data_IF_252212895957
#
_entry.id   IF_252212895957
#
_cell.length_a   1.000
_cell.length_b   1.000
_cell.length_c   1.000
_cell.angle_alpha   90.00
_cell.angle_beta   90.00
_cell.angle_gamma   90.00
#
_symmetry.space_group_name_H-M   'P 1'
#
loop_
_entity.id
_entity.type
_entity.pdbx_description
1 polymer ?
#
# COMPACT_ATOMS: atom_id res chain seq x y z
N UNK A 1 41.12 -66.61 5.85
CA UNK A 1 41.22 -65.76 5.02
C UNK A 1 40.45 -64.44 4.85
N UNK A 2 39.99 -63.06 5.68
CA UNK A 2 39.11 -62.30 5.52
C UNK A 2 38.51 -61.87 4.16
N UNK A 3 37.05 -62.28 3.99
CA UNK A 3 36.20 -61.81 2.58
C UNK A 3 35.32 -60.45 3.76
N UNK A 4 35.54 -59.09 2.41
CA UNK A 4 35.33 -57.77 2.63
C UNK A 4 33.42 -58.02 2.87
N UNK A 5 33.35 -57.25 3.97
CA UNK A 5 32.36 -56.32 4.63
C UNK A 5 32.33 -54.82 3.40
N UNK A 6 31.27 -55.01 2.67
CA UNK A 6 31.09 -53.78 1.59
C UNK A 6 30.25 -54.17 1.15
N UNK A 7 28.94 -54.43 1.78
CA UNK A 7 27.24 -53.76 0.87
C UNK A 7 26.41 -53.44 2.12
N UNK A 8 25.75 -52.15 2.70
CA UNK A 8 25.23 -51.32 2.30
C UNK A 8 25.25 -49.63 2.43
N UNK A 9 26.49 -49.09 1.34
CA UNK A 9 26.89 -47.94 1.41
C UNK A 9 26.05 -47.33 -0.04
N UNK A 10 25.92 -48.11 -1.01
CA UNK A 10 25.06 -47.00 -2.33
C UNK A 10 23.68 -47.37 -2.63
N UNK A 11 22.70 -47.56 -1.67
CA UNK A 11 21.66 -46.94 -1.99
C UNK A 11 21.03 -45.66 -0.80
N UNK A 12 22.04 -45.44 -0.05
CA UNK A 12 21.93 -43.72 0.72
C UNK A 12 22.44 -42.35 -0.17
N UNK A 13 22.78 -43.07 -1.41
CA UNK A 13 23.50 -41.82 -2.13
C UNK A 13 22.21 -40.88 -3.06
N UNK A 14 21.47 -41.94 -3.70
CA UNK A 14 20.14 -41.34 -4.07
C UNK A 14 19.33 -40.78 -3.71
N UNK A 15 19.00 -40.93 -2.36
CA UNK A 15 18.11 -39.52 -1.65
C UNK A 15 18.27 -38.56 -1.60
N UNK A 16 19.58 -38.11 -1.99
CA UNK A 16 19.92 -36.28 -1.14
C UNK A 16 20.72 -36.12 -2.47
N UNK A 17 20.03 -35.44 -2.88
CA UNK A 17 19.91 -33.89 -4.01
C UNK A 17 18.28 -33.50 -4.42
N UNK A 18 17.67 -33.33 -3.56
CA UNK A 18 16.42 -32.43 -3.76
C UNK A 18 16.49 -31.00 -3.92
N UNK A 19 16.86 -30.25 -4.46
CA UNK A 19 17.15 -29.21 -4.00
C UNK A 19 16.48 -28.53 -3.85
N UNK A 20 16.02 -28.13 -2.72
CA UNK A 20 15.22 -27.26 -2.11
C UNK A 20 15.36 -25.65 -3.01
N UNK A 21 14.83 -25.53 -3.26
CA UNK A 21 14.50 -23.93 -4.13
C UNK A 21 13.15 -23.64 -3.20
N UNK A 22 13.83 -22.04 -2.91
CA UNK A 22 12.58 -21.49 -2.55
C UNK A 22 11.31 -21.20 -2.81
N UNK A 23 10.48 -21.73 -1.42
CA UNK A 23 9.01 -21.91 -1.59
C UNK A 23 8.33 -20.79 -2.36
N UNK A 24 7.56 -20.43 -3.01
CA UNK A 24 6.75 -19.25 -3.64
C UNK A 24 5.34 -19.76 -3.36
N UNK A 25 4.86 -18.57 -3.30
CA UNK A 25 4.82 -17.58 -3.62
C UNK A 25 5.68 -16.95 -2.08
N UNK A 26 6.23 -15.61 -2.41
CA UNK A 26 7.02 -15.25 -1.42
C UNK A 26 5.88 -13.89 -0.52
N UNK A 27 5.84 -14.12 0.43
CA UNK A 27 5.27 -13.06 1.67
C UNK A 27 5.61 -11.67 1.22
N UNK A 28 4.44 -10.99 1.31
CA UNK A 28 5.10 -9.26 1.15
C UNK A 28 3.57 -8.81 1.70
N UNK A 29 3.91 -7.31 2.01
CA UNK A 29 3.54 -6.30 2.72
C UNK A 29 2.06 -5.79 1.49
N UNK A 30 3.17 -5.39 0.56
CA UNK A 30 2.43 -4.64 -0.42
C UNK A 30 3.30 -4.58 -1.90
N UNK A 31 2.30 -4.50 -2.91
CA UNK A 31 2.70 -3.98 -4.47
C UNK A 31 2.59 -2.63 -4.26
N UNK A 32 3.72 -2.16 -3.80
CA UNK A 32 4.23 -0.25 -3.86
C UNK A 32 3.50 0.25 -5.28
N UNK A 33 4.66 -0.21 -6.42
CA UNK A 33 4.41 0.41 -7.65
C UNK A 33 4.69 -1.11 -8.53
N UNK A 34 3.58 -1.53 -9.80
CA UNK A 34 4.25 -2.28 -10.59
C UNK A 34 5.52 -1.23 -11.52
N UNK A 35 6.14 -2.31 -12.41
CA UNK A 35 7.03 -2.12 -13.24
C UNK A 35 6.38 -1.39 -14.02
N UNK A 36 7.33 0.01 -14.55
CA UNK A 36 6.76 0.86 -16.14
C UNK A 36 8.13 -0.22 -17.02
N UNK A 37 8.36 -0.92 -16.84
CA UNK A 37 9.93 -1.28 -18.21
C UNK A 37 8.62 -2.56 -18.99
N UNK A 38 8.21 -3.66 -18.07
CA UNK A 38 8.39 -5.26 -18.60
C UNK A 38 6.82 -5.35 -17.69
N UNK A 39 6.08 -5.96 -18.00
CA UNK A 39 4.91 -6.96 -17.34
C UNK A 39 5.07 -8.54 -16.82
N UNK A 40 5.47 -8.73 -15.90
CA UNK A 40 5.81 -9.88 -15.59
C UNK A 40 4.74 -11.19 -16.45
N UNK A 41 5.23 -11.99 -16.89
CA UNK A 41 4.66 -12.82 -18.40
C UNK A 41 6.03 -14.18 -18.29
N UNK A 42 5.22 -15.68 -18.49
CA UNK A 42 6.24 -16.56 -19.06
C UNK A 42 7.99 -16.98 -17.88
N UNK A 43 8.38 -17.93 -17.69
CA UNK A 43 9.56 -18.72 -16.86
C UNK A 43 10.44 -17.73 -17.10
N UNK A 44 10.87 -16.46 -16.55
CA UNK A 44 11.79 -15.62 -16.21
C UNK A 44 12.56 -15.71 -14.99
N UNK A 45 13.96 -15.75 -14.98
CA UNK A 45 14.48 -15.55 -14.22
C UNK A 45 14.48 -14.46 -13.43
N UNK A 46 14.11 -14.79 -12.12
CA UNK A 46 13.76 -13.55 -10.83
C UNK A 46 14.99 -12.89 -9.94
N UNK A 47 15.39 -11.39 -10.35
CA UNK A 47 16.03 -10.69 -9.57
C UNK A 47 15.74 -9.64 -8.47
N UNK A 48 15.80 -10.12 -7.67
CA UNK A 48 15.51 -9.67 -6.06
C UNK A 48 16.45 -8.74 -6.25
N UNK A 49 15.87 -7.21 -5.99
CA UNK A 49 16.75 -6.16 -5.63
C UNK A 49 16.29 -5.66 -4.41
N UNK A 50 17.60 -6.07 -2.94
CA UNK A 50 17.25 -5.19 -1.87
C UNK A 50 17.75 -3.93 -1.60
N UNK A 51 17.08 -3.06 -1.20
CA UNK A 51 17.12 -1.55 -1.33
C UNK A 51 16.63 -0.57 -0.18
N UNK A 52 17.38 0.62 -0.09
CA UNK A 52 16.68 1.96 0.83
C UNK A 52 16.72 3.35 0.19
N UNK A 53 15.78 3.68 1.21
CA UNK A 53 15.47 5.27 0.56
C UNK A 53 16.69 5.82 1.14
N UNK A 54 17.03 5.44 2.46
CA UNK A 54 18.16 6.31 2.84
C UNK A 54 20.11 5.57 2.11
N UNK A 55 19.62 4.25 1.01
CA UNK A 55 21.12 4.03 0.87
C UNK A 55 21.89 4.39 -0.44
N UNK A 56 22.39 5.27 -0.35
CA UNK A 56 23.01 6.13 -1.43
C UNK A 56 23.82 5.05 -2.37
N UNK A 57 24.43 4.38 -2.32
CA UNK A 57 24.58 3.33 -3.15
C UNK A 57 23.77 2.46 -4.18
N UNK A 58 22.59 2.13 -3.20
CA UNK A 58 21.56 1.65 -4.11
C UNK A 58 20.74 2.45 -4.67
N UNK A 59 20.75 3.74 -5.08
CA UNK A 59 20.33 4.71 -5.71
C UNK A 59 21.53 4.67 -7.63
N UNK A 60 22.53 4.52 -7.48
CA UNK A 60 23.42 3.71 -8.50
C UNK A 60 22.90 2.05 -9.20
N UNK A 61 23.12 1.52 -8.00
CA UNK A 61 22.61 -0.34 -8.04
C UNK A 61 21.01 -0.33 -9.05
N UNK A 62 20.11 0.26 -8.75
CA UNK A 62 18.82 0.01 -9.09
C UNK A 62 18.96 1.09 -10.47
N UNK A 63 19.53 2.46 -11.09
CA UNK A 63 19.76 2.68 -12.54
C UNK A 63 20.19 1.66 -13.55
N UNK A 64 21.23 1.04 -12.65
CA UNK A 64 21.86 -0.22 -13.42
C UNK A 64 21.03 -1.47 -13.56
N UNK A 65 20.03 -1.57 -13.05
CA UNK A 65 18.95 -2.70 -13.18
C UNK A 65 17.85 -2.28 -13.78
N UNK A 66 17.59 -1.20 -13.60
CA UNK A 66 16.81 -0.91 -15.11
C UNK A 66 16.68 -0.37 -16.59
N UNK A 67 18.36 -0.84 -16.35
CA UNK A 67 18.65 -0.66 -17.68
C UNK A 67 19.19 -1.85 -17.98
N UNK A 68 19.26 -2.85 -17.56
CA UNK A 68 20.06 -4.27 -17.91
C UNK A 68 18.29 -5.04 -17.28
N UNK A 69 17.23 -4.44 -16.89
CA UNK A 69 15.33 -5.09 -17.44
C UNK A 69 15.26 -4.36 -18.42
N UNK A 70 15.82 -3.65 -19.77
CA UNK A 70 15.09 -2.97 -20.91
C UNK A 70 15.99 -4.27 -21.21
N UNK A 71 17.26 -4.50 -21.37
CA UNK A 71 18.16 -5.47 -22.71
C UNK A 71 17.32 -6.70 -22.19
N UNK A 72 16.85 -7.13 -21.39
CA UNK A 72 16.58 -8.99 -20.29
C UNK A 72 15.02 -9.05 -20.35
N UNK A 73 14.57 -8.09 -20.72
CA UNK A 73 13.22 -8.15 -20.88
C UNK A 73 12.13 -9.79 -20.49
N UNK A 74 12.65 -10.31 -21.96
CA UNK A 74 12.06 -11.79 -22.02
C UNK A 74 12.51 -13.00 -21.54
N UNK A 75 13.97 -12.56 -20.60
CA UNK A 75 14.75 -13.92 -19.59
C UNK A 75 14.46 -13.09 -18.31
N UNK A 76 15.01 -12.06 -17.68
CA UNK A 76 15.36 -11.67 -16.49
C UNK A 76 13.53 -11.06 -15.78
N UNK A 77 12.90 -10.73 -14.98
CA UNK A 77 12.42 -10.09 -13.80
C UNK A 77 12.72 -9.24 -12.66
N UNK A 78 12.59 -8.42 -13.17
CA UNK A 78 13.75 -7.60 -11.79
C UNK A 78 12.34 -6.74 -10.62
N UNK A 79 12.54 -6.91 -9.46
CA UNK A 79 12.45 -6.55 -8.80
C UNK A 79 12.88 -6.13 -7.23
N UNK A 80 12.15 -4.74 -6.89
CA UNK A 80 13.22 -3.93 -5.75
C UNK A 80 12.03 -3.88 -4.76
N UNK A 81 13.24 -4.40 -3.54
CA UNK A 81 12.18 -4.78 -2.37
C UNK A 81 12.33 -3.93 -1.24
N UNK A 82 12.19 -3.44 -0.55
CA UNK A 82 12.17 -2.61 0.89
C UNK A 82 11.37 -3.24 1.91
N UNK A 83 11.84 -3.02 2.75
CA UNK A 83 11.34 -3.28 4.34
C UNK A 83 11.11 -1.99 4.89
N UNK A 84 11.11 -0.37 4.46
CA UNK A 84 11.00 0.81 4.59
C UNK A 84 9.35 0.39 4.95
N UNK A 85 8.95 1.96 5.94
CA UNK A 85 7.26 2.03 5.90
C UNK A 85 7.40 3.11 4.23
N UNK A 86 5.67 2.53 4.41
CA UNK A 86 4.99 3.13 2.97
C UNK A 86 5.07 4.65 2.97
N UNK A 87 5.50 5.33 3.86
CA UNK A 87 5.48 6.76 3.98
C UNK A 87 7.18 7.17 3.38
N UNK A 88 8.21 6.60 3.86
CA UNK A 88 9.33 6.61 3.68
C UNK A 88 9.47 6.25 2.08
N UNK A 89 9.18 5.09 1.51
CA UNK A 89 9.18 4.46 0.29
C UNK A 89 8.86 5.83 -0.62
N UNK A 90 7.58 6.12 -0.17
CA UNK A 90 6.71 7.15 -0.99
C UNK A 90 7.70 8.37 -1.16
N UNK A 91 7.77 8.87 -0.20
CA UNK A 91 8.71 10.16 -0.04
C UNK A 91 9.98 10.09 -1.21
N UNK A 92 10.45 9.10 -0.90
CA UNK A 92 11.31 8.74 -2.01
C UNK A 92 11.00 8.31 -3.44
N UNK A 93 10.15 7.41 -3.51
CA UNK A 93 9.53 7.78 -4.94
C UNK A 93 8.96 8.27 -5.83
N UNK A 94 8.41 9.37 -5.16
CA UNK A 94 8.05 11.06 -5.56
C UNK A 94 9.39 11.58 -6.20
N UNK A 95 10.64 11.53 -5.58
CA UNK A 95 11.75 12.56 -5.71
C UNK A 95 12.84 11.36 -7.09
N UNK A 96 12.48 10.48 -6.94
CA UNK A 96 13.69 9.21 -7.15
C UNK A 96 12.49 8.15 -7.90
N UNK A 97 11.93 8.31 -9.07
CA UNK A 97 11.26 6.73 -9.10
C UNK A 97 11.81 5.64 -9.78
N UNK A 98 11.52 4.59 -9.25
CA UNK A 98 12.06 3.21 -9.61
C UNK A 98 11.30 2.72 -10.97
N UNK A 99 11.76 2.35 -11.94
CA UNK A 99 10.99 1.95 -13.38
C UNK A 99 10.86 0.03 -12.69
N UNK A 100 11.84 -0.31 -12.03
CA UNK A 100 11.52 -1.57 -11.78
C UNK A 100 9.47 -1.65 -10.76
N UNK A 101 9.34 -3.23 -10.88
CA UNK A 101 8.42 -3.18 -9.72
C UNK A 101 9.07 -2.87 -8.58
N UNK A 102 8.32 -2.39 -7.17
CA UNK A 102 8.41 -2.10 -6.21
C UNK A 102 7.51 -2.82 -5.19
N UNK A 103 8.01 -3.69 -4.24
CA UNK A 103 7.35 -4.38 -3.24
C UNK A 103 8.09 -3.66 -1.94
N UNK A 104 6.71 -3.47 -0.75
CA UNK A 104 7.15 -3.82 0.14
C UNK A 104 7.25 -4.81 1.16
N UNK A 105 8.00 -5.17 1.97
CA UNK A 105 8.02 -5.70 2.48
C UNK A 105 8.14 -5.56 4.31
N UNK A 106 7.05 -5.24 5.09
CA UNK A 106 7.15 -4.38 5.99
C UNK A 106 7.75 -5.25 7.34
N UNK A 107 7.63 -6.63 7.15
CA UNK A 107 7.80 -7.56 8.13
C UNK A 107 9.26 -8.42 8.09
N UNK A 108 10.11 -7.86 6.42
CA UNK A 108 11.20 -7.95 6.71
C UNK A 108 11.44 -9.50 5.93
N UNK A 109 10.22 -10.42 6.02
CA UNK A 109 10.37 -11.64 5.59
C UNK A 109 11.65 -12.00 4.55
N UNK A 110 11.87 -11.58 3.68
CA UNK A 110 12.33 -11.56 2.37
C UNK A 110 13.85 -11.12 2.57
N UNK A 111 14.06 -9.99 3.66
CA UNK A 111 15.59 -9.81 4.07
C UNK A 111 15.87 -11.17 5.07
N UNK A 112 15.26 -11.73 5.88
CA UNK A 112 15.72 -13.01 6.73
C UNK A 112 15.80 -13.48 5.85
N UNK A 113 14.56 -14.34 5.15
CA UNK A 113 15.35 -15.42 4.00
C UNK A 113 16.21 -15.46 3.19
N UNK A 114 16.92 -14.32 2.72
CA UNK A 114 18.19 -14.29 2.27
C UNK A 114 19.07 -13.69 2.53
N UNK A 115 18.75 -13.64 3.87
CA UNK A 115 19.90 -13.17 5.15
C UNK A 115 21.00 -12.02 4.78
N UNK A 116 20.30 -10.95 4.53
CA UNK A 116 20.33 -9.43 3.57
C UNK A 116 21.18 -8.92 4.67
N UNK A 117 22.50 -9.05 5.17
CA UNK A 117 23.09 -7.95 6.09
C UNK A 117 23.41 -6.69 5.34
N UNK A 118 23.32 -6.24 4.75
CA UNK A 118 23.79 -4.84 3.86
C UNK A 118 23.18 -4.41 2.65
N UNK A 119 23.12 -3.67 2.06
CA UNK A 119 21.92 -2.84 1.56
C UNK A 119 23.02 -1.77 0.55
N UNK A 120 23.36 -1.95 -1.10
CA UNK A 120 22.37 -2.57 -1.87
C UNK A 120 23.07 -4.49 -1.67
N UNK A 121 21.69 -4.72 -1.97
CA UNK A 121 22.15 -6.75 -2.06
C UNK A 121 21.06 -7.16 -3.14
N UNK A 122 21.25 -8.38 -3.72
CA UNK A 122 20.45 -8.56 -5.08
C UNK A 122 20.78 -10.27 -4.92
N UNK A 123 19.16 -10.64 -5.14
CA UNK A 123 19.73 -12.77 -5.30
C UNK A 123 19.03 -12.87 -6.96
N UNK A 124 19.39 -13.53 -7.31
CA UNK A 124 19.19 -14.46 -8.79
C UNK A 124 18.50 -15.29 -8.28
N UNK A 125 17.35 -15.57 -8.75
CA UNK A 125 16.21 -16.85 -8.48
C UNK A 125 16.41 -17.85 -9.78
N UNK A 126 16.41 -19.13 -9.84
CA UNK A 126 15.17 -19.32 -10.94
C UNK A 126 13.91 -19.51 -11.01
N UNK A 127 13.40 -19.97 -12.03
CA UNK A 127 11.88 -19.89 -12.10
C UNK A 127 11.34 -21.08 -10.38
N UNK A 128 12.32 -21.94 -10.26
CA UNK A 128 11.90 -22.81 -9.04
C UNK A 128 12.26 -22.33 -7.91
N UNK A 129 13.02 -21.14 -7.68
CA UNK A 129 13.28 -20.45 -6.25
C UNK A 129 14.39 -21.07 -6.12
N UNK A 130 15.32 -21.42 -7.11
CA UNK A 130 16.95 -21.79 -6.80
C UNK A 130 17.51 -20.51 -6.99
N UNK A 131 18.36 -20.13 -5.44
CA UNK A 131 19.05 -19.21 -5.54
C UNK A 131 20.55 -19.49 -6.96
N UNK A 132 20.52 -18.64 -7.94
CA UNK A 132 21.44 -18.79 -8.85
C UNK A 132 22.70 -17.79 -8.21
N UNK A 133 22.56 -16.71 -8.17
CA UNK A 133 23.73 -15.95 -7.43
C UNK A 133 23.00 -15.03 -6.37
N UNK A 134 23.96 -14.68 -5.90
CA UNK A 134 23.40 -13.32 -4.66
C UNK A 134 25.07 -12.81 -4.12
N UNK A 135 24.54 -11.38 -3.97
CA UNK A 135 25.77 -10.14 -3.66
C UNK A 135 25.08 -8.86 -4.17
N UNK A 136 26.37 -7.81 -4.49
CA UNK A 136 26.03 -6.73 -4.57
C UNK A 136 25.81 -6.44 -5.85
N UNK A 137 24.53 -5.49 -6.34
CA UNK A 137 24.30 -5.48 -7.64
C UNK A 137 25.00 -5.05 -8.93
N UNK A 138 26.55 -4.29 -8.66
CA UNK A 138 27.20 -4.18 -9.53
C UNK A 138 28.24 -5.49 -10.11
N UNK A 139 27.69 -6.31 -9.10
CA UNK A 139 28.76 -7.70 -9.53
C UNK A 139 27.98 -8.11 -10.86
N UNK A 140 26.67 -7.70 -11.36
CA UNK A 140 25.73 -8.33 -12.34
C UNK A 140 26.05 -7.54 -13.41
N UNK A 141 26.21 -8.75 -14.67
CA UNK A 141 26.47 -7.69 -16.09
C UNK A 141 25.16 -8.61 -17.31
N UNK A 142 25.69 -7.66 -18.32
CA UNK A 142 24.19 -8.11 -19.29
C UNK A 142 24.73 -9.41 -19.34
N UNK A 143 26.20 -10.12 -19.86
CA UNK A 143 26.82 -11.19 -20.09
C UNK A 143 26.37 -12.23 -18.87
N UNK A 144 26.75 -11.96 -18.09
CA UNK A 144 26.13 -12.75 -16.79
C UNK A 144 25.07 -13.61 -16.50
N UNK A 145 23.95 -12.43 -16.77
CA UNK A 145 22.42 -12.68 -16.50
C UNK A 145 22.26 -13.81 -17.73
N UNK A 146 22.42 -13.20 -18.77
CA UNK A 146 22.68 -13.90 -20.21
C UNK A 146 22.79 -14.69 -20.40
N UNK A 147 24.03 -15.73 -19.37
CA UNK A 147 24.78 -17.15 -18.80
C UNK A 147 23.70 -17.69 -18.22
N UNK A 148 23.37 -17.45 -17.35
CA UNK A 148 22.56 -17.73 -16.66
C UNK A 148 20.67 -17.86 -17.21
N UNK A 149 20.15 -16.75 -18.09
CA UNK A 149 18.91 -17.07 -18.76
C UNK A 149 19.42 -18.71 -19.84
N UNK A 150 20.49 -18.45 -20.14
CA UNK A 150 20.68 -19.79 -21.25
C UNK A 150 20.79 -21.05 -20.70
N UNK A 151 21.14 -21.09 -18.99
CA UNK A 151 21.49 -22.46 -18.71
C UNK A 151 20.18 -22.65 -17.88
N UNK A 152 19.10 -22.37 -17.67
CA UNK A 152 17.58 -22.42 -17.29
C UNK A 152 16.78 -22.22 -18.14
N UNK A 153 16.45 -22.03 -19.31
CA UNK A 153 15.56 -22.13 -20.39
C UNK A 153 14.74 -23.65 -20.54
N UNK A 154 15.20 -24.23 -19.67
CA UNK A 154 13.80 -25.84 -19.74
C UNK A 154 13.45 -26.48 -19.23
N UNK A 155 12.52 -25.95 -18.34
CA UNK A 155 11.59 -27.01 -17.32
C UNK A 155 9.85 -26.77 -17.99
N UNK A 156 9.32 -27.57 -17.61
CA UNK A 156 8.26 -28.34 -17.69
C UNK A 156 6.75 -27.64 -16.64
N UNK A 157 7.15 -26.60 -15.68
CA UNK A 157 6.57 -26.05 -15.18
C UNK A 157 6.11 -24.38 -15.09
N UNK A 158 5.51 -23.47 -15.53
CA UNK A 158 5.89 -22.24 -15.72
C UNK A 158 5.16 -21.23 -14.45
N UNK A 159 5.66 -20.84 -13.74
CA UNK A 159 5.29 -19.38 -12.82
C UNK A 159 5.28 -18.62 -13.83
N UNK A 160 3.60 -18.30 -14.26
CA UNK A 160 3.20 -17.45 -15.10
C UNK A 160 2.26 -16.22 -14.97
N UNK A 161 2.34 -16.39 -13.61
CA UNK A 161 1.36 -15.14 -13.20
C UNK A 161 2.47 -14.09 -11.59
N UNK A 162 2.12 -13.16 -11.76
CA UNK A 162 2.95 -12.59 -10.57
C UNK A 162 2.49 -13.29 -9.06
N UNK A 163 1.01 -13.52 -9.28
CA UNK A 163 0.78 -14.51 -7.72
C UNK A 163 1.24 -15.52 -7.46
N UNK A 164 1.70 -16.03 -8.95
CA UNK A 164 2.13 -17.44 -8.31
C UNK A 164 3.89 -16.89 -7.77
N UNK A 165 4.29 -16.05 -7.98
CA UNK A 165 5.77 -15.20 -7.44
C UNK A 165 5.56 -14.36 -6.02
N UNK A 166 4.29 -13.89 -5.70
CA UNK A 166 4.27 -12.88 -4.45
C UNK A 166 3.07 -12.72 -4.18
N UNK A 167 2.40 -13.43 -2.93
CA UNK A 167 1.64 -13.48 -2.03
C UNK A 167 1.34 -11.96 -1.27
N UNK A 168 0.83 -10.75 -1.37
CA UNK A 168 0.35 -10.12 -0.70
C UNK A 168 0.10 -10.38 0.67
N UNK A 169 0.72 -10.30 1.51
CA UNK A 169 -0.15 -10.78 3.03
C UNK A 169 -1.61 -10.07 3.46
N UNK A 170 -2.08 -10.48 4.01
CA UNK A 170 -3.18 -10.02 4.59
C UNK A 170 -2.76 -9.26 5.35
N UNK A 171 -3.17 -8.18 5.18
CA UNK A 171 -3.15 -7.53 6.97
C UNK A 171 -3.31 -7.88 8.06
N UNK A 172 -2.78 -8.27 8.59
CA UNK A 172 -2.57 -8.92 10.20
C UNK A 172 -3.95 -8.20 10.70
N UNK A 173 -4.54 -8.08 11.58
CA UNK A 173 -5.14 -6.90 12.62
C UNK A 173 -3.88 -6.93 13.26
N UNK A 174 -4.19 -4.40 13.41
CA UNK A 174 -3.16 -4.39 14.23
C UNK A 174 -2.94 -4.85 15.23
N UNK A 175 -1.17 -5.46 15.81
CA UNK A 175 -0.90 -5.69 17.07
C UNK A 175 -1.75 -5.04 18.33
N UNK A 176 -1.83 -5.90 19.35
CA UNK A 176 -2.43 -5.59 20.19
C UNK A 176 -1.76 -5.25 21.24
N UNK A 177 -0.49 -4.80 20.42
CA UNK A 177 0.53 -3.07 21.18
C UNK A 177 -0.12 -2.02 21.17
N UNK A 178 -1.04 -2.33 22.21
CA UNK A 178 -1.41 -0.76 22.70
C UNK A 178 0.08 -0.08 23.20
N UNK A 179 0.62 1.06 22.64
CA UNK A 179 1.75 1.08 22.89
C UNK A 179 1.04 2.06 24.87
N UNK A 180 1.93 1.48 25.81
CA UNK A 180 1.96 2.59 26.91
C UNK A 180 1.29 4.04 26.68
N UNK A 181 0.11 4.40 27.00
CA UNK A 181 -0.24 5.76 27.20
C UNK A 181 0.47 6.05 28.37
N UNK A 182 0.78 7.28 28.53
CA UNK A 182 1.69 8.08 29.64
C UNK A 182 0.39 8.34 30.63
N UNK A 183 0.48 7.95 31.70
CA UNK A 183 -0.86 8.06 32.73
C UNK A 183 -1.33 9.05 32.48
N UNK A 184 -0.89 10.57 31.70
CA UNK A 184 -1.92 11.77 31.52
C UNK A 184 -2.36 11.90 30.59
N UNK A 185 -2.46 10.94 29.48
CA UNK A 185 -3.19 11.42 28.22
C UNK A 185 -5.00 10.97 29.07
N UNK A 186 -5.36 12.22 28.97
CA UNK A 186 -7.18 11.67 28.69
C UNK A 186 -7.57 11.29 27.72
N UNK A 187 -7.35 10.56 26.97
CA UNK A 187 -8.62 9.68 26.18
C UNK A 187 -9.98 9.18 26.93
N UNK A 188 -10.94 10.04 26.09
CA UNK A 188 -12.23 9.49 26.23
C UNK A 188 -12.78 8.89 25.42
N UNK A 189 -13.78 8.03 25.55
CA UNK A 189 -14.66 7.25 24.84
C UNK A 189 -16.05 6.80 25.61
N UNK A 190 -16.94 7.56 24.93
CA UNK A 190 -18.22 7.00 25.59
C UNK A 190 -19.38 6.74 24.53
N UNK A 191 -20.25 6.19 24.90
CA UNK A 191 -21.67 6.17 24.17
C UNK A 191 -22.62 7.41 24.24
N UNK A 192 -23.04 7.81 23.06
CA UNK A 192 -23.92 8.86 23.80
C UNK A 192 -25.22 8.43 22.86
N UNK A 193 -26.56 9.13 23.50
CA UNK A 193 -27.49 9.17 22.80
C UNK A 193 -28.20 10.20 21.69
N UNK A 194 -27.97 11.43 22.18
CA UNK A 194 -28.04 12.81 21.16
C UNK A 194 -27.08 12.64 20.01
N UNK A 195 -27.66 12.93 18.75
CA UNK A 195 -26.57 12.65 17.63
C UNK A 195 -25.93 14.14 18.25
N UNK A 196 -24.70 14.40 18.19
CA UNK A 196 -24.32 15.63 17.35
C UNK A 196 -23.09 15.01 16.53
N UNK A 197 -23.30 15.40 14.67
CA UNK A 197 -22.32 14.97 13.73
C UNK A 197 -21.06 16.43 14.17
N UNK A 198 -20.30 16.12 15.24
CA UNK A 198 -18.97 17.33 15.48
C UNK A 198 -17.72 16.81 15.45
N UNK A 199 -16.85 17.35 14.18
CA UNK A 199 -15.74 17.03 14.37
C UNK A 199 -15.18 18.20 14.76
N UNK A 200 -14.29 18.78 15.78
CA UNK A 200 -13.21 19.87 16.22
C UNK A 200 -12.09 19.30 16.38
N UNK A 201 -10.91 20.58 16.25
CA UNK A 201 -9.73 20.01 15.94
C UNK A 201 -9.17 21.38 16.61
N UNK A 202 -8.17 21.27 17.81
CA UNK A 202 -7.68 22.29 18.82
C UNK A 202 -6.30 22.12 18.26
N UNK A 203 -5.29 22.77 18.79
CA UNK A 203 -3.91 22.74 18.51
C UNK A 203 -3.01 21.67 19.80
N UNK A 204 -4.44 21.04 20.90
CA UNK A 204 -3.97 20.12 21.91
C UNK A 204 -4.73 18.82 21.30
N UNK A 205 -6.08 18.86 21.24
CA UNK A 205 -6.78 18.23 21.12
C UNK A 205 -7.90 17.82 20.09
N UNK A 206 -8.55 16.57 19.53
CA UNK A 206 -9.45 16.42 18.94
C UNK A 206 -10.58 16.26 19.32
N UNK A 207 -11.43 16.20 18.89
CA UNK A 207 -13.16 15.80 19.67
C UNK A 207 -14.26 15.38 18.32
N UNK A 208 -14.66 14.24 18.68
CA UNK A 208 -15.24 13.67 17.55
C UNK A 208 -16.55 12.93 18.45
N UNK A 209 -17.97 13.97 18.04
CA UNK A 209 -19.30 13.17 18.34
C UNK A 209 -19.56 13.02 17.10
N UNK A 210 -20.30 11.63 16.63
CA UNK A 210 -21.25 11.28 15.92
C UNK A 210 -20.86 9.06 16.31
N UNK A 211 -21.69 8.97 14.56
CA UNK A 211 -21.50 7.29 14.54
C UNK A 211 -19.95 6.99 14.66
N UNK A 212 -19.84 5.58 15.16
CA UNK A 212 -18.68 4.75 15.05
C UNK A 212 -18.08 4.25 14.16
N UNK A 213 -18.49 4.10 13.04
CA UNK A 213 -18.42 3.45 11.56
C UNK A 213 -17.63 4.68 11.26
N UNK A 214 -18.33 5.66 10.91
CA UNK A 214 -17.92 6.99 10.13
C UNK A 214 -16.42 7.85 11.34
N UNK A 215 -16.10 7.14 12.49
CA UNK A 215 -14.80 7.67 13.15
C UNK A 215 -13.95 6.65 12.80
N UNK A 216 -14.56 5.24 12.82
CA UNK A 216 -13.21 4.08 12.32
C UNK A 216 -12.80 4.13 10.68
N UNK A 217 -14.09 4.99 10.21
CA UNK A 217 -13.28 5.47 8.29
C UNK A 217 -12.43 6.50 8.01
N UNK A 218 -13.19 7.56 9.05
CA UNK A 218 -12.13 8.99 9.27
C UNK A 218 -10.75 8.65 9.62
N UNK A 219 -10.35 7.43 10.81
CA UNK A 219 -8.95 7.66 11.66
C UNK A 219 -8.31 6.57 10.09
N UNK A 220 -8.99 5.69 9.72
CA UNK A 220 -8.36 5.02 7.98
C UNK A 220 -8.07 6.13 7.07
N UNK A 221 -8.82 7.10 7.17
CA UNK A 221 -9.11 7.82 5.62
C UNK A 221 -9.51 7.35 4.64
N UNK A 222 -10.86 6.52 4.89
CA UNK A 222 -11.41 5.43 4.00
C UNK A 222 -12.71 5.91 3.78
N UNK A 223 -13.18 6.05 2.72
CA UNK A 223 -14.67 6.27 2.45
C UNK A 223 -15.88 5.23 3.70
N UNK A 224 -16.51 6.48 3.97
CA UNK A 224 -17.31 5.05 5.22
C UNK A 224 -17.95 3.81 4.74
N UNK A 225 -18.76 4.28 3.60
CA UNK A 225 -19.44 2.56 2.59
C UNK A 225 -18.07 1.53 2.89
N UNK A 226 -16.88 1.62 2.75
CA UNK A 226 -15.82 0.97 3.01
C UNK A 226 -15.82 0.21 4.59
N UNK A 227 -16.40 0.69 5.00
CA UNK A 227 -16.55 0.03 6.62
C UNK A 227 -17.99 -0.50 7.35
N UNK A 228 -18.12 -1.53 7.23
CA UNK A 228 -18.98 -2.51 7.43
C UNK A 228 -19.44 -3.31 8.38
N UNK A 229 -20.86 -4.06 9.26
CA UNK A 229 -20.49 -4.48 10.15
C UNK A 229 -21.95 -5.44 9.49
N UNK A 230 -21.83 -7.27 9.93
CA UNK A 230 -22.42 -7.93 10.26
C UNK A 230 -23.29 -8.14 11.17
N UNK A 231 -22.56 -7.82 12.96
CA UNK A 231 -23.34 -8.87 13.86
C UNK A 231 -23.26 -7.16 15.00
N UNK A 232 -23.08 -6.19 14.52
CA UNK A 232 -23.62 -4.27 15.52
C UNK A 232 -23.94 -3.67 14.33
N UNK A 233 -25.24 -3.13 15.36
CA UNK A 233 -25.46 -1.50 14.64
C UNK A 233 -24.74 -0.64 15.07
N UNK A 234 -24.57 0.18 14.39
CA UNK A 234 -23.57 1.03 14.20
C UNK A 234 -24.06 2.47 15.31
N UNK A 235 -23.35 3.33 16.15
CA UNK A 235 -24.60 3.67 17.20
C UNK A 235 -23.17 4.93 17.29
N UNK A 236 -23.71 6.40 18.09
CA UNK A 236 -23.26 7.55 18.35
C UNK A 236 -22.34 7.09 19.71
N UNK A 237 -21.15 7.81 19.59
CA UNK A 237 -20.56 7.58 20.31
C UNK A 237 -19.29 9.75 20.38
N UNK A 238 -18.70 9.64 21.86
CA UNK A 238 -18.19 10.98 21.92
C UNK A 238 -16.90 10.00 22.55
N UNK A 239 -15.95 10.76 21.66
CA UNK A 239 -14.46 10.66 21.64
C UNK A 239 -13.69 11.78 21.85
N UNK A 240 -12.47 12.05 22.94
CA UNK A 240 -11.99 13.00 22.80
C UNK A 240 -10.23 12.92 23.47
N UNK A 241 -9.39 12.90 22.51
CA UNK A 241 -7.71 12.36 22.52
C UNK A 241 -6.93 13.52 22.23
N UNK A 242 -5.93 13.53 22.63
CA UNK A 242 -4.61 14.07 22.36
C UNK A 242 -4.65 14.21 20.77
N UNK A 243 -4.29 15.53 19.98
CA UNK A 243 -4.49 15.66 18.75
C UNK A 243 -3.30 15.08 18.31
N UNK A 244 -2.06 14.81 18.80
CA UNK A 244 -0.65 14.30 18.23
C UNK A 244 -0.87 12.50 18.41
N UNK A 245 -1.68 11.96 19.42
CA UNK A 245 -2.02 10.47 19.01
C UNK A 245 -3.13 10.18 17.67
N UNK A 246 -3.85 10.89 17.75
CA UNK A 246 -5.00 11.07 16.72
C UNK A 246 -4.19 11.15 14.94
N UNK A 247 -3.06 11.69 15.22
CA UNK A 247 -1.81 12.44 14.00
C UNK A 247 -0.42 10.92 13.93
N UNK A 248 -0.54 10.21 14.82
CA UNK A 248 1.23 9.64 14.95
C UNK A 248 0.70 8.45 15.31
N UNK A 249 -0.53 7.97 15.69
CA UNK A 249 -0.58 6.75 15.97
C UNK A 249 -1.97 6.12 15.92
N UNK A 250 -3.05 6.27 14.78
CA UNK A 250 -4.00 6.29 14.47
C UNK A 250 -4.57 4.86 15.12
N UNK A 251 -3.76 3.59 15.08
CA UNK A 251 -4.03 2.39 15.50
C UNK A 251 -4.31 2.26 16.83
N UNK A 252 -3.78 2.80 17.50
CA UNK A 252 -3.66 3.04 19.23
C UNK A 252 -5.28 3.33 19.53
N UNK A 253 -5.71 4.60 18.72
CA UNK A 253 -7.10 4.97 18.59
C UNK A 253 -8.44 3.67 17.83
N UNK A 254 -7.83 3.03 17.25
CA UNK A 254 -8.09 2.02 16.82
C UNK A 254 -8.51 0.72 17.76
N UNK A 255 -7.43 0.84 18.53
CA UNK A 255 -7.40 -0.79 19.10
C UNK A 255 -8.46 -0.30 20.72
N UNK A 256 -8.17 1.09 21.39
CA UNK A 256 -9.01 1.43 22.03
C UNK A 256 -10.11 1.42 21.99
N UNK A 257 -10.67 2.04 21.27
CA UNK A 257 -11.88 1.50 19.83
C UNK A 257 -12.44 0.09 20.35
N UNK A 258 -11.93 -0.78 19.74
CA UNK A 258 -11.86 -2.37 19.62
C UNK A 258 -12.29 -2.71 21.03
N UNK A 259 -11.20 -2.06 22.23
CA UNK A 259 -11.62 -2.47 23.58
C UNK A 259 -12.52 -2.23 24.19
N UNK A 260 -12.76 -0.86 24.24
CA UNK A 260 -14.18 -0.40 24.58
C UNK A 260 -15.46 -1.32 24.64
N UNK A 261 -15.29 -1.14 23.02
CA UNK A 261 -16.53 -1.74 22.69
C UNK A 261 -16.82 -2.61 22.17
N UNK A 262 -15.99 -3.67 22.70
CA UNK A 262 -15.68 -5.67 22.67
C UNK A 262 -15.99 -5.66 21.13
N UNK A 263 -15.42 -4.64 20.00
CA UNK A 263 -15.27 -5.08 18.48
C UNK A 263 -14.28 -5.56 17.77
N UNK A 264 -14.30 -6.11 16.90
CA UNK A 264 -12.86 -6.81 16.23
C UNK A 264 -13.19 -5.82 14.57
N UNK A 265 -11.64 -4.89 14.33
CA UNK A 265 -12.25 -4.50 12.84
C UNK A 265 -10.99 -5.34 12.30
N UNK A 266 -11.27 -5.82 10.73
CA UNK A 266 -11.18 -7.00 10.03
C UNK A 266 -10.69 -6.01 8.38
N UNK A 267 -9.87 -6.05 8.72
CA UNK A 267 -9.28 -5.31 7.24
C UNK A 267 -9.62 -6.68 5.69
N UNK A 268 -10.04 -6.50 4.71
CA UNK A 268 -10.38 -7.24 3.96
C UNK A 268 -10.13 -6.54 2.31
N UNK A 269 -8.94 -7.69 1.77
CA UNK A 269 -9.02 -7.46 0.37
C UNK A 269 -9.93 -7.38 -0.46
N UNK A 270 -10.67 -6.19 -1.37
CA UNK A 270 -11.77 -6.53 -2.42
C UNK A 270 -11.12 -6.06 -3.33
N UNK A 271 -11.38 -6.95 -4.46
CA UNK A 271 -11.38 -5.96 -5.97
C UNK A 271 -12.56 -5.61 -6.78
N UNK A 272 -11.60 -4.13 -6.62
CA UNK A 272 -13.20 -3.08 -6.86
C UNK A 272 -12.53 -2.11 -8.09
N UNK A 273 -14.45 -1.39 -8.94
CA UNK A 273 -14.00 -0.70 -9.54
C UNK A 273 -13.45 0.48 -9.06
N UNK A 274 -12.26 1.22 -9.32
CA UNK A 274 -11.60 2.51 -8.51
C UNK A 274 -11.73 3.42 -9.72
N UNK A 275 -11.84 4.54 -9.52
CA UNK A 275 -11.71 5.78 -10.07
C UNK A 275 -10.90 6.83 -9.67
N UNK A 276 -9.70 6.57 -10.48
CA UNK A 276 -8.27 7.82 -10.07
C UNK A 276 -8.76 8.99 -10.56
N UNK A 277 -8.59 10.45 -9.90
CA UNK A 277 -8.53 11.54 -10.03
C UNK A 277 -6.75 11.37 -10.65
N UNK A 278 -6.56 11.76 -11.42
CA UNK A 278 -5.00 12.47 -12.28
C UNK A 278 -5.23 13.86 -12.33
N UNK A 279 -4.16 14.46 -11.53
CA UNK A 279 -3.88 16.17 -12.06
C UNK A 279 -3.05 15.76 -13.26
N UNK A 280 -3.42 17.04 -14.42
CA UNK A 280 -2.53 17.11 -15.91
C UNK A 280 -2.44 18.21 -15.80
N UNK A 281 -2.95 19.38 -15.03
CA UNK A 281 -2.76 20.85 -15.29
C UNK A 281 -3.02 21.29 -13.86
N UNK A 282 -1.74 21.66 -13.41
CA UNK A 282 -1.99 22.27 -11.59
C UNK A 282 -2.14 23.40 -11.34
N UNK A 283 -1.77 24.28 -12.49
CA UNK A 283 -2.59 25.92 -12.50
C UNK A 283 -4.38 26.45 -12.45
N UNK A 284 -4.30 25.10 -13.04
CA UNK A 284 -5.98 25.23 -12.62
C UNK A 284 -6.80 24.71 -11.15
N UNK A 285 -6.18 24.15 -10.61
CA UNK A 285 -6.74 24.01 -9.68
C UNK A 285 -6.73 25.50 -8.48
N UNK A 286 -8.23 25.56 -8.42
CA UNK A 286 -8.46 26.33 -7.05
C UNK A 286 -7.63 26.20 -5.90
N UNK A 287 -7.60 27.87 -5.86
CA UNK A 287 -6.34 27.63 -4.49
C UNK A 287 -7.41 27.48 -2.95
N UNK A 288 -7.03 28.53 -1.78
CA UNK A 288 -8.21 28.32 -0.71
C UNK A 288 -8.85 29.90 -0.71
N UNK A 289 -8.94 30.04 -1.76
CA UNK A 289 -9.46 31.63 -1.51
C UNK A 289 -11.12 31.80 -2.57
N UNK A 290 -11.34 31.00 -3.30
CA UNK A 290 -12.46 30.61 -4.18
C UNK A 290 -13.90 30.49 -2.84
N UNK A 291 -13.94 29.71 -2.24
CA UNK A 291 -15.14 29.21 -1.52
C UNK A 291 -14.25 29.74 -0.07
N UNK A 292 -14.86 30.88 1.26
CA UNK A 292 -14.33 31.32 2.12
C UNK A 292 -15.81 31.08 3.17
N UNK A 293 -16.16 29.78 4.33
CA UNK A 293 -17.37 29.84 4.72
C UNK A 293 -16.69 30.07 6.20
N UNK A 294 -15.09 30.63 6.62
CA UNK A 294 -15.01 31.37 8.09
C UNK A 294 -13.68 29.82 8.08
N UNK A 295 -13.23 30.62 9.51
CA UNK A 295 -12.11 30.43 9.84
C UNK A 295 -12.42 29.22 11.04
N UNK A 296 -13.50 29.18 11.31
CA UNK A 296 -14.21 28.43 12.50
C UNK A 296 -15.20 27.28 12.10
N UNK A 297 -15.59 27.04 11.20
CA UNK A 297 -16.56 26.12 11.11
C UNK A 297 -16.65 24.57 10.85
N UNK A 298 -16.81 23.26 11.43
CA UNK A 298 -16.95 22.44 11.72
C UNK A 298 -17.46 21.68 10.10
N UNK A 299 -18.07 22.35 9.17
CA UNK A 299 -18.45 21.97 7.98
C UNK A 299 -17.81 22.50 6.98
N UNK A 300 -16.67 21.65 6.49
CA UNK A 300 -16.13 21.97 5.20
C UNK A 300 -16.36 21.85 4.03
N UNK A 301 -17.03 21.12 4.09
CA UNK A 301 -18.40 21.08 2.34
C UNK A 301 -19.87 20.90 2.49
N UNK A 302 -20.47 21.25 1.51
CA UNK A 302 -22.49 21.58 1.21
C UNK A 302 -22.31 20.37 -0.06
N UNK A 303 -23.26 19.42 0.57
CA UNK A 303 -23.82 18.46 -0.73
C UNK A 303 -24.98 19.00 -0.71
N UNK A 304 -25.63 19.17 -2.04
CA UNK A 304 -27.05 19.36 -3.00
C UNK A 304 -27.02 17.98 -3.78
N UNK A 305 -28.20 17.98 -4.13
CA UNK A 305 -28.92 17.01 -4.70
C UNK A 305 -27.49 16.63 -6.10
N UNK A 306 -27.46 17.74 -6.64
CA UNK A 306 -26.26 17.97 -7.78
C UNK A 306 -25.07 18.27 -7.90
N UNK A 307 -24.72 18.81 -6.52
CA UNK A 307 -23.02 19.80 -6.47
C UNK A 307 -22.36 19.21 -5.06
N UNK A 308 -21.10 19.02 -4.84
CA UNK A 308 -20.39 19.35 -4.14
C UNK A 308 -20.35 20.83 -4.16
N UNK A 309 -19.87 21.35 -3.29
CA UNK A 309 -18.95 22.55 -2.54
C UNK A 309 -18.18 22.14 -1.33
N UNK A 310 -16.65 22.04 -1.21
CA UNK A 310 -15.98 22.12 -0.57
C UNK A 310 -14.89 23.55 -0.39
N UNK A 311 -14.91 23.45 1.25
CA UNK A 311 -13.67 24.51 1.43
C UNK A 311 -12.31 23.85 2.34
N UNK A 312 -11.27 24.11 1.65
CA UNK A 312 -10.22 23.44 1.87
C UNK A 312 -9.57 22.31 2.34
N UNK A 313 -10.31 21.55 1.16
CA UNK A 313 -9.98 20.23 1.55
C UNK A 313 -8.33 20.01 0.18
N UNK A 314 -7.97 18.82 0.65
CA UNK A 314 -7.03 17.96 -0.24
C UNK A 314 -7.22 17.37 -1.07
N UNK A 315 -7.25 17.04 -2.25
CA UNK A 315 -7.74 16.20 -3.42
C UNK A 315 -7.80 14.64 -2.75
N UNK A 316 -7.38 14.47 -1.93
CA UNK A 316 -7.66 12.96 -1.68
C UNK A 316 -8.62 13.21 -0.10
N UNK A 317 -8.26 13.85 0.20
CA UNK A 317 -9.76 14.53 1.06
C UNK A 317 -10.89 14.63 0.16
N UNK A 318 -11.35 14.89 -1.02
CA UNK A 318 -12.12 15.72 -1.88
C UNK A 318 -12.61 14.13 -2.47
N UNK A 319 -11.61 13.09 -2.98
CA UNK A 319 -11.50 12.02 -3.35
C UNK A 319 -12.56 10.81 -2.07
N UNK A 320 -12.35 11.48 -0.94
CA UNK A 320 -13.07 10.57 -0.20
C UNK A 320 -14.89 10.72 -0.04
N UNK A 321 -15.41 12.31 -0.12
CA UNK A 321 -16.22 12.84 -0.05
C UNK A 321 -17.08 12.23 -1.22
N UNK A 322 -15.84 12.83 -2.16
CA UNK A 322 -16.86 12.18 -3.95
C UNK A 322 -17.40 10.66 -3.58
N UNK A 323 -16.62 10.20 -3.09
CA UNK A 323 -16.79 8.70 -2.94
C UNK A 323 -17.96 8.24 -1.79
N UNK A 324 -18.11 8.70 -1.06
CA UNK A 324 -19.43 8.48 -0.22
C UNK A 324 -20.48 9.17 -0.47
N UNK A 325 -20.30 10.27 -1.51
CA UNK A 325 -21.45 10.85 -1.66
C UNK A 325 -22.14 9.55 -3.12
N UNK A 326 -20.98 9.32 -4.19
CA UNK A 326 -21.54 8.49 -4.82
C UNK A 326 -21.71 7.71 -5.00
N UNK A 327 -21.57 6.83 -4.30
CA UNK A 327 -21.41 5.44 -3.36
C UNK A 327 -20.05 4.03 -4.41
N UNK A 328 -19.05 5.21 -5.04
CA UNK A 328 -18.50 4.71 -5.94
C UNK A 328 -16.94 4.92 -5.28
N UNK A 329 -15.73 4.46 -5.59
CA UNK A 329 -14.14 4.13 -4.81
C UNK A 329 -13.67 5.43 -5.94
N UNK A 330 -13.04 6.35 -5.20
CA UNK A 330 -12.42 7.92 -5.43
C UNK A 330 -10.92 7.71 -4.86
N UNK A 331 -9.95 7.63 -5.96
CA UNK A 331 -8.66 7.63 -5.04
C UNK A 331 -7.70 9.08 -5.68
N UNK A 332 -6.79 9.37 -5.20
CA UNK A 332 -5.62 9.88 -5.78
C UNK A 332 -4.30 9.37 -5.22
N UNK A 333 -3.69 9.49 -6.23
CA UNK A 333 -2.25 8.78 -6.23
C UNK A 333 -0.91 10.08 -6.38
N UNK A 334 -1.97 11.05 -6.32
CA UNK A 334 -0.51 11.81 -6.33
C UNK A 334 0.15 12.61 -5.38
N UNK A 335 0.83 13.90 -5.38
CA UNK A 335 1.67 14.14 -4.39
C UNK A 335 1.03 16.05 -4.02
N UNK A 336 0.21 15.99 -5.00
CA UNK A 336 -1.02 17.47 -4.44
C UNK A 336 -1.25 17.17 -2.64
N UNK A 337 -0.62 17.98 -1.73
CA UNK A 337 -1.05 18.13 -0.66
C UNK A 337 -1.86 18.94 0.02
N UNK A 338 -1.87 20.22 -1.16
CA UNK A 338 -2.25 21.43 -0.72
C UNK A 338 -3.75 21.62 -0.68
N UNK A 339 -4.04 22.29 0.25
CA UNK A 339 -5.53 22.89 0.05
C UNK A 339 -6.38 23.21 -1.03
N UNK A 340 -7.23 22.62 -1.22
CA UNK A 340 -8.41 23.34 -2.32
C UNK A 340 -9.37 24.00 -2.04
N UNK A 341 -10.78 24.70 -2.87
CA UNK A 341 -11.60 24.80 -3.03
C UNK A 341 -12.37 23.97 -4.00
N UNK A 342 -13.32 23.19 -3.80
CA UNK A 342 -13.89 22.69 -4.97
C UNK A 342 -15.60 22.83 -4.63
N UNK A 343 -15.74 22.96 -6.22
CA UNK A 343 -17.21 23.02 -6.81
C UNK A 343 -17.63 22.09 -7.85
N UNK A 344 -18.41 21.11 -7.72
CA UNK A 344 -18.41 20.43 -8.79
C UNK A 344 -19.67 19.50 -8.82
N UNK A 345 -20.40 19.27 -9.85
CA UNK A 345 -21.56 18.57 -10.31
C UNK A 345 -21.69 17.61 -10.15
N UNK A 346 -22.01 16.83 -9.23
CA UNK A 346 -21.82 15.23 -9.34
C UNK A 346 -23.82 14.32 -9.97
N UNK A 347 -24.08 14.91 -10.54
CA UNK A 347 -25.54 13.62 -10.93
C UNK A 347 -25.36 13.20 -12.03
N UNK A 348 -24.67 14.31 -12.92
CA UNK A 348 -24.11 14.09 -14.16
C UNK A 348 -22.95 14.08 -14.69
N UNK A 349 -22.34 12.10 -14.87
CA UNK A 349 -20.95 12.25 -14.89
C UNK A 349 -19.93 12.78 -16.16
N UNK A 350 -20.79 13.17 -17.52
CA UNK A 350 -20.17 13.54 -18.54
C UNK A 350 -20.01 15.24 -18.09
N UNK A 351 -20.99 15.82 -17.19
CA UNK A 351 -20.49 17.62 -16.57
C UNK A 351 -19.77 17.51 -15.87
N UNK A 352 -19.73 16.55 -14.76
CA UNK A 352 -18.50 16.41 -13.69
C UNK A 352 -17.20 16.37 -14.12
N UNK A 353 -17.05 15.35 -15.34
CA UNK A 353 -15.56 14.82 -15.95
C UNK A 353 -15.31 16.60 -16.65
N UNK A 354 -16.41 16.89 -17.44
CA UNK A 354 -15.92 18.50 -17.84
C UNK A 354 -15.78 19.17 -16.86
N UNK A 355 -16.44 19.33 -15.95
CA UNK A 355 -15.37 20.37 -15.02
C UNK A 355 -14.36 20.50 -14.46
N UNK A 356 -14.06 18.75 -13.57
CA UNK A 356 -12.88 18.21 -13.35
C UNK A 356 -11.89 18.72 -14.35
N UNK A 357 -11.93 18.53 -15.42
CA UNK A 357 -10.89 18.94 -16.40
C UNK A 357 -11.02 20.45 -16.42
N UNK A 358 -12.06 21.26 -17.06
CA UNK A 358 -11.88 22.44 -17.71
C UNK A 358 -11.65 23.51 -16.14
N UNK A 359 -12.29 23.23 -15.06
CA UNK A 359 -11.72 23.98 -13.91
C UNK A 359 -10.65 23.92 -13.12
N UNK A 360 -10.48 22.39 -13.02
CA UNK A 360 -9.28 21.51 -11.96
C UNK A 360 -8.23 21.39 -12.84
N UNK A 361 -8.24 20.70 -14.06
CA UNK A 361 -7.29 20.21 -14.38
C UNK A 361 -7.16 18.79 -14.12
N UNK A 362 -7.82 18.18 -13.80
CA UNK A 362 -8.34 16.50 -13.40
C UNK A 362 -8.63 15.86 -14.21
N UNK A 363 -8.34 14.60 -14.75
CA UNK A 363 -8.55 13.71 -15.65
C UNK A 363 -9.37 12.62 -14.90
N UNK A 364 -10.14 11.96 -14.87
CA UNK A 364 -11.06 10.56 -14.29
C UNK A 364 -9.96 9.44 -15.13
N UNK A 365 -9.82 8.20 -13.96
CA UNK A 365 -9.32 7.39 -14.74
C UNK A 365 -10.26 5.95 -14.27
N UNK A 366 -10.75 5.12 -14.89
CA UNK A 366 -11.40 3.82 -14.19
C UNK A 366 -10.17 2.95 -14.86
N UNK A 367 -9.90 2.15 -13.37
CA UNK A 367 -9.20 1.02 -13.21
C UNK A 367 -9.93 0.04 -12.23
N UNK A 368 -9.41 -1.43 -12.31
CA UNK A 368 -9.74 -2.13 -11.14
C UNK A 368 -8.29 -2.71 -10.43
N UNK A 369 -8.35 -2.34 -8.92
CA UNK A 369 -7.25 -2.34 -7.78
C UNK A 369 -8.60 -3.31 -6.89
N UNK A 370 -7.27 -3.75 -5.96
CA UNK A 370 -7.61 -4.31 -4.60
C UNK A 370 -7.68 -2.91 -3.34
N UNK A 371 -8.75 -3.34 -3.02
CA UNK A 371 -9.34 -2.00 -2.04
C UNK A 371 -9.38 -2.79 -0.83
N UNK A 372 -9.42 -2.34 0.42
CA UNK A 372 -9.45 -2.36 2.19
C UNK A 372 -10.55 -2.00 2.02
N UNK A 373 -11.65 -2.91 2.49
CA UNK A 373 -12.87 -2.83 3.30
C UNK A 373 -12.76 -3.16 4.38
N UNK A 374 -12.93 -3.00 5.81
CA UNK A 374 -13.12 -3.03 7.06
C UNK A 374 -14.00 -3.55 7.58
N UNK A 375 -14.64 -4.69 8.08
CA UNK A 375 -15.30 -5.49 8.81
C UNK A 375 -15.35 -5.16 10.09
N UNK A 376 -16.56 -4.88 10.98
CA UNK A 376 -16.74 -4.93 12.27
C UNK A 376 -17.46 -6.12 12.48
N UNK A 377 -16.91 -7.02 13.34
CA UNK A 377 -17.17 -8.08 14.17
C UNK A 377 -17.20 -8.58 15.90
#
# INVERSE_FOLDING_TARGET
>A
MKLFKLFPLLILLLYGLKSHGEEFPFEISEIYSSSSIVNYSNQKLILIDFWATWCGPCKAATKQLEILQEELKEEVFMVSVTDESHKAVDNYMKRSPIQLMVLRDEKGTLIRKFNVQSRPYAVLLSYQGEVLWSGHPSGLSLDKLKRFARSYQHSHNPLSRLDDLFSVSQPSPPSQEVFPLEEDSEITIERIHTPLSLFSRTPGTVQYDGLLFNLIAKIYRVPKHLVTSDKHDDFYIQMKSPARIWDTNPDTLIALLSQQFNIQIIPQANPEEVFILKVIDKEKLWNSRQINWGEENTANHLISENRIQADNLTIAEFCILLSDTKKEVYKYFGEDYTRHDWDVHIHFNDLMEGELLNEFGIVRQKRKLIITRFLIQ
#
